data_IF_443676979131
#
_entry.id   IF_443676979131
#
_cell.length_a   1.000
_cell.length_b   1.000
_cell.length_c   1.000
_cell.angle_alpha   90.00
_cell.angle_beta   90.00
_cell.angle_gamma   90.00
#
_symmetry.space_group_name_H-M   'P 1'
#
loop_
_entity.id
_entity.type
_entity.pdbx_description
1 polymer ?
#
# COMPACT_ATOMS: atom_id res chain seq x y z
N UNK A 1 1.13 -16.53 -9.52
CA UNK A 1 1.87 -16.56 -8.30
C UNK A 1 0.71 -15.32 -8.01
N UNK A 2 0.47 -14.84 -6.43
CA UNK A 2 -0.22 -13.53 -5.76
C UNK A 2 0.44 -13.39 -4.87
N UNK A 3 0.26 -11.87 -5.08
CA UNK A 3 1.08 -10.47 -3.97
C UNK A 3 -0.03 -10.41 -3.82
N UNK A 4 0.31 -9.75 -2.00
CA UNK A 4 -0.02 -9.10 -1.21
C UNK A 4 0.18 -7.46 -1.47
N UNK A 5 0.11 -6.45 -1.48
CA UNK A 5 0.15 -4.96 -1.71
C UNK A 5 -0.37 -4.34 -0.61
N UNK A 6 -0.01 -3.65 -0.07
CA UNK A 6 -0.35 -2.16 1.08
C UNK A 6 -0.24 -1.28 0.25
N UNK A 7 -1.13 -0.60 0.16
CA UNK A 7 -1.25 0.84 -1.38
C UNK A 7 -1.53 1.86 -0.02
N UNK A 8 -1.14 3.23 -0.08
CA UNK A 8 -0.81 4.11 0.33
C UNK A 8 -0.92 5.16 -0.64
N UNK A 9 -1.04 6.57 -0.46
CA UNK A 9 -1.53 8.08 -0.89
C UNK A 9 0.49 8.45 -1.16
N UNK A 10 0.83 8.59 -2.57
CA UNK A 10 1.53 9.22 -2.66
C UNK A 10 2.35 10.70 -2.33
N UNK A 11 1.28 11.32 -2.11
CA UNK A 11 1.79 12.98 -1.60
C UNK A 11 1.73 12.77 -0.20
N UNK A 12 0.82 11.88 0.90
CA UNK A 12 1.30 12.05 2.22
C UNK A 12 1.52 10.91 3.47
N UNK A 13 1.46 9.54 2.24
CA UNK A 13 2.43 8.39 2.86
C UNK A 13 0.80 7.62 3.24
N UNK A 14 -0.61 8.08 3.42
CA UNK A 14 -1.99 7.49 4.13
C UNK A 14 -2.25 6.54 3.66
N UNK A 15 -2.14 5.19 4.38
CA UNK A 15 -2.57 3.90 3.91
C UNK A 15 -3.93 4.17 3.63
N UNK A 16 -4.44 3.39 3.02
CA UNK A 16 -5.52 3.62 2.08
C UNK A 16 -6.31 1.69 1.75
N UNK A 17 -5.15 0.74 1.49
CA UNK A 17 -6.17 -0.53 1.24
C UNK A 17 -4.96 -1.41 1.02
N UNK A 18 -5.52 -3.00 1.49
CA UNK A 18 -4.73 -3.89 1.19
C UNK A 18 -5.15 -4.42 -0.62
N UNK A 19 -4.30 -4.99 -1.05
CA UNK A 19 -4.74 -5.68 -2.68
C UNK A 19 -3.96 -6.98 -2.70
N UNK A 20 -5.21 -8.04 -3.32
CA UNK A 20 -4.49 -9.50 -3.85
C UNK A 20 -4.55 -10.10 -4.65
N UNK A 21 -3.64 -10.30 -5.67
CA UNK A 21 -3.95 -10.42 -7.46
C UNK A 21 -2.36 -10.71 -7.70
N UNK A 22 -2.74 -10.87 -9.07
CA UNK A 22 -1.73 -11.01 -10.10
C UNK A 22 -0.44 -9.82 -10.05
N UNK A 23 0.84 -9.87 -9.87
CA UNK A 23 1.56 -8.64 -9.51
C UNK A 23 1.10 -7.50 -10.43
N UNK A 24 1.15 -8.34 -12.06
CA UNK A 24 0.99 -7.07 -13.22
C UNK A 24 -0.28 -6.82 -13.49
N UNK A 25 -1.66 -7.09 -12.92
CA UNK A 25 -2.60 -6.60 -12.77
C UNK A 25 -3.32 -5.61 -11.68
N UNK A 26 -2.31 -5.98 -10.29
CA UNK A 26 -2.82 -5.41 -9.00
C UNK A 26 -1.61 -3.70 -9.68
N UNK A 27 -0.41 -3.90 -10.10
CA UNK A 27 0.39 -2.52 -10.63
C UNK A 27 -0.64 -1.78 -11.97
N UNK A 28 -1.09 -2.38 -12.50
CA UNK A 28 -1.76 -1.87 -13.83
C UNK A 28 -2.68 -0.98 -13.61
N UNK A 29 -3.42 -1.86 -12.81
CA UNK A 29 -4.99 -0.92 -12.10
C UNK A 29 -4.25 0.16 -11.10
N UNK A 30 -3.11 0.30 -10.22
CA UNK A 30 -2.80 1.56 -9.78
C UNK A 30 -2.83 2.95 -10.08
N UNK A 31 -3.59 3.79 -9.94
CA UNK A 31 -3.54 5.31 -10.16
C UNK A 31 -1.90 5.86 -10.00
N UNK A 32 -1.26 6.90 -10.52
CA UNK A 32 -0.35 7.39 -10.21
C UNK A 32 -0.36 8.24 -9.30
N UNK A 33 -1.16 8.06 -8.30
CA UNK A 33 -1.33 9.12 -7.11
C UNK A 33 -1.28 8.55 -6.27
N UNK A 34 -0.99 6.82 -6.37
CA UNK A 34 -0.89 5.93 -5.23
C UNK A 34 0.89 5.06 -5.52
N UNK A 35 1.45 4.85 -4.25
CA UNK A 35 2.50 4.09 -4.31
C UNK A 35 1.71 2.75 -3.27
N UNK A 36 3.19 1.56 -3.25
CA UNK A 36 2.76 0.29 -2.55
C UNK A 36 3.79 -0.15 -1.42
N UNK A 37 3.50 -0.56 -0.84
CA UNK A 37 4.55 -1.17 0.03
C UNK A 37 4.15 -3.08 0.34
N UNK A 38 4.86 -3.67 0.17
CA UNK A 38 4.68 -5.34 0.93
C UNK A 38 5.07 -5.42 2.42
N UNK A 39 4.56 -4.27 3.09
CA UNK A 39 5.58 -4.10 4.75
C UNK A 39 3.54 -4.14 4.93
N UNK A 40 3.40 -4.91 5.46
CA UNK A 40 1.73 -4.55 6.67
C UNK A 40 1.62 -3.53 7.37
N UNK A 41 0.79 -2.83 7.85
CA UNK A 41 0.67 -1.96 8.88
C UNK A 41 0.67 -2.87 9.98
N UNK A 42 0.97 -2.01 11.31
CA UNK A 42 0.99 -3.47 12.52
C UNK A 42 -0.55 -3.68 12.91
N UNK A 43 -1.25 -2.89 12.52
CA UNK A 43 -2.68 -3.14 13.04
C UNK A 43 -3.38 -2.46 12.18
N UNK A 44 -4.88 -2.64 12.54
CA UNK A 44 -5.85 -1.67 11.84
C UNK A 44 -6.70 -0.89 13.41
N UNK A 45 -5.91 -0.47 14.26
CA UNK A 45 -6.42 0.36 15.45
C UNK A 45 -6.26 1.72 14.94
N UNK A 46 -5.53 2.32 14.34
CA UNK A 46 -5.48 3.55 13.81
C UNK A 46 -4.78 3.95 12.20
N UNK A 47 -5.01 5.22 11.44
CA UNK A 47 -4.61 5.36 10.77
C UNK A 47 -3.07 5.19 10.34
N UNK A 48 -2.32 4.76 9.52
CA UNK A 48 -1.22 4.48 9.14
C UNK A 48 -0.37 5.44 8.03
N UNK A 49 0.73 6.03 8.32
CA UNK A 49 1.33 6.62 7.05
C UNK A 49 2.72 5.85 6.87
N UNK A 50 3.04 5.43 5.43
CA UNK A 50 3.97 4.97 5.26
C UNK A 50 5.51 6.16 4.68
N UNK A 51 6.15 6.22 5.81
CA UNK A 51 7.32 7.36 5.74
C UNK A 51 8.36 6.84 5.74
N UNK A 52 9.60 6.85 5.12
CA UNK A 52 10.72 6.51 4.93
C UNK A 52 11.17 4.91 5.37
N UNK A 53 10.14 4.57 4.94
CA UNK A 53 10.36 2.74 4.48
C UNK A 53 9.42 2.27 6.20
N UNK A 54 8.96 2.75 6.91
CA UNK A 54 8.22 2.50 8.06
C UNK A 54 7.03 3.21 7.78
N UNK A 55 5.77 2.27 8.39
CA UNK A 55 4.38 2.84 9.47
C UNK A 55 4.53 3.26 10.64
N UNK A 56 3.91 4.69 10.34
CA UNK A 56 4.05 5.54 11.65
C UNK A 56 2.67 6.54 12.12
#
# INVERSE_FOLDING_TARGET
MLVKLYIYQKSDGLFLYQDIGNPDSVISDLGDDKDFTLTAPPDNTKQYRWLDGAWV
#
